data_IF_942365299874
#
_entry.id   IF_942365299874
#
_cell.length_a   1.000
_cell.length_b   1.000
_cell.length_c   1.000
_cell.angle_alpha   90.00
_cell.angle_beta   90.00
_cell.angle_gamma   90.00
#
_symmetry.space_group_name_H-M   'P 1'
#
loop_
_entity.id
_entity.type
_entity.pdbx_description
1 polymer ?
#
# COMPACT_ATOMS: atom_id res chain seq x y z
N UNK A 1 6.40 9.74 -20.98
CA UNK A 1 7.67 8.51 -21.28
C UNK A 1 6.72 7.28 -21.04
N UNK A 2 7.13 6.31 -21.74
CA UNK A 2 6.69 4.91 -21.32
C UNK A 2 7.12 4.66 -20.35
N UNK A 3 6.51 3.64 -19.54
CA UNK A 3 7.44 2.97 -18.40
C UNK A 3 7.67 1.36 -18.41
N UNK A 4 8.80 1.29 -18.23
CA UNK A 4 9.04 -0.35 -18.90
C UNK A 4 9.03 -0.76 -17.69
N UNK A 5 8.45 -2.03 -17.80
CA UNK A 5 7.94 -3.59 -17.26
C UNK A 5 8.64 -4.15 -16.99
N UNK A 6 9.57 -4.70 -15.69
CA UNK A 6 10.34 -6.00 -15.91
C UNK A 6 9.84 -7.20 -14.68
N UNK A 7 9.55 -7.84 -15.46
CA UNK A 7 9.39 -9.59 -14.85
C UNK A 7 10.32 -10.11 -14.35
N UNK A 8 10.93 -10.78 -13.15
CA UNK A 8 12.46 -11.20 -13.00
C UNK A 8 11.69 -12.45 -12.04
N UNK A 9 12.04 -13.67 -12.23
CA UNK A 9 11.96 -15.17 -11.70
C UNK A 9 13.04 -15.46 -11.25
N UNK A 10 13.51 -15.27 -9.91
CA UNK A 10 14.64 -15.57 -8.83
C UNK A 10 14.49 -16.69 -8.76
N UNK A 11 13.32 -17.83 -8.70
CA UNK A 11 13.11 -18.74 -8.09
C UNK A 11 13.37 -19.92 -9.15
N UNK A 12 13.83 -19.38 -10.58
CA UNK A 12 14.18 -20.38 -11.68
C UNK A 12 13.06 -21.20 -11.96
N UNK A 13 11.95 -21.08 -11.36
CA UNK A 13 10.94 -22.77 -11.65
C UNK A 13 9.54 -22.05 -11.87
N UNK A 14 9.21 -20.48 -12.27
CA UNK A 14 8.21 -20.48 -11.91
C UNK A 14 7.98 -19.22 -13.33
N UNK A 15 8.27 -19.80 -14.60
CA UNK A 15 8.36 -18.74 -15.87
C UNK A 15 6.69 -18.68 -16.49
N UNK A 16 5.82 -19.74 -16.14
CA UNK A 16 3.79 -19.67 -16.23
C UNK A 16 3.88 -18.27 -15.67
N UNK A 17 4.34 -17.97 -14.35
CA UNK A 17 4.11 -17.06 -13.17
C UNK A 17 4.21 -15.74 -13.89
N UNK A 18 5.83 -15.62 -13.95
CA UNK A 18 6.65 -14.94 -14.73
C UNK A 18 5.59 -14.23 -15.83
N UNK A 19 5.32 -14.89 -17.16
CA UNK A 19 4.65 -15.05 -18.39
C UNK A 19 3.35 -14.27 -17.74
N UNK A 20 2.58 -14.88 -17.49
CA UNK A 20 1.50 -14.88 -16.54
C UNK A 20 1.17 -12.67 -16.15
N UNK A 21 2.35 -12.71 -14.94
CA UNK A 21 2.29 -11.61 -14.80
C UNK A 21 2.69 -10.63 -15.64
N UNK A 22 3.35 -10.92 -16.48
CA UNK A 22 4.16 -9.66 -17.82
C UNK A 22 2.55 -9.35 -18.85
N UNK A 23 2.10 -10.60 -18.73
CA UNK A 23 0.70 -10.07 -19.31
C UNK A 23 -0.41 -9.48 -18.89
N UNK A 24 -0.35 -9.26 -17.81
CA UNK A 24 -1.12 -8.74 -16.19
C UNK A 24 -0.89 -7.27 -16.38
N UNK A 25 0.61 -7.22 -16.57
CA UNK A 25 1.38 -5.80 -16.30
C UNK A 25 0.87 -5.10 -17.55
N UNK A 26 1.31 -5.59 -18.50
CA UNK A 26 1.01 -5.02 -19.64
C UNK A 26 -0.54 -4.34 -19.95
N UNK A 27 -1.35 -5.26 -19.46
CA UNK A 27 -2.92 -4.99 -19.45
C UNK A 27 -3.08 -3.69 -18.91
N UNK A 28 -2.77 -3.83 -17.77
CA UNK A 28 -3.53 -2.94 -16.66
C UNK A 28 -2.78 -1.45 -16.55
N UNK A 29 -1.21 -1.64 -16.50
CA UNK A 29 -0.60 -0.81 -16.67
C UNK A 29 -0.85 0.97 -16.79
N UNK A 30 -1.35 0.80 -18.16
CA UNK A 30 -1.85 1.88 -18.62
C UNK A 30 -2.80 2.31 -18.45
N UNK A 31 -3.93 2.03 -17.58
CA UNK A 31 -4.96 2.37 -16.25
C UNK A 31 -4.77 2.80 -14.93
N UNK A 32 -3.76 3.25 -14.75
CA UNK A 32 -3.36 3.31 -13.52
C UNK A 32 -3.48 4.90 -13.55
N UNK A 33 -2.65 5.76 -14.52
CA UNK A 33 -2.90 6.82 -14.24
C UNK A 33 -4.12 7.28 -14.54
N UNK A 34 -4.98 7.06 -15.55
CA UNK A 34 -6.11 7.69 -16.18
C UNK A 34 -7.42 7.23 -14.82
N UNK A 35 -6.90 5.88 -14.15
CA UNK A 35 -7.62 5.49 -12.87
C UNK A 35 -7.32 6.87 -11.81
N UNK A 36 -5.90 6.91 -11.49
CA UNK A 36 -5.66 6.84 -9.90
C UNK A 36 -4.82 8.30 -10.11
N UNK A 37 -4.67 9.04 -11.80
CA UNK A 37 -4.44 10.74 -11.43
C UNK A 37 -2.88 10.77 -11.55
N UNK A 38 -2.18 9.20 -10.73
CA UNK A 38 -0.89 9.22 -10.63
C UNK A 38 -0.16 8.95 -12.01
N UNK A 39 1.20 9.13 -11.94
CA UNK A 39 2.29 8.61 -12.67
C UNK A 39 2.38 7.56 -12.28
N UNK A 40 3.12 6.23 -13.27
CA UNK A 40 3.78 5.38 -12.90
C UNK A 40 5.27 5.68 -12.96
N UNK A 41 6.47 5.38 -12.47
CA UNK A 41 7.66 5.25 -12.47
C UNK A 41 8.29 4.90 -13.65
N UNK A 42 9.40 5.69 -13.96
CA UNK A 42 9.84 4.92 -15.38
C UNK A 42 10.39 3.47 -15.60
N UNK A 43 10.14 3.12 -14.42
CA UNK A 43 10.90 1.21 -14.47
C UNK A 43 10.37 1.09 -13.36
N UNK A 44 8.99 -0.01 -13.53
CA UNK A 44 8.42 -0.87 -12.44
C UNK A 44 8.85 -2.60 -12.61
N UNK A 45 9.85 -2.57 -11.62
CA UNK A 45 10.10 -3.87 -11.51
C UNK A 45 9.50 -4.92 -10.78
N UNK A 46 9.16 -6.42 -11.42
CA UNK A 46 8.08 -7.30 -9.98
C UNK A 46 9.22 -8.69 -9.91
N UNK A 47 9.28 -9.02 -8.86
CA UNK A 47 10.72 -10.13 -8.87
C UNK A 47 9.78 -11.23 -7.96
N UNK A 48 9.47 -12.02 -8.34
CA UNK A 48 8.99 -13.38 -8.33
C UNK A 48 10.71 -14.17 -7.58
N UNK A 49 10.57 -14.31 -5.75
CA UNK A 49 11.73 -14.74 -5.00
C UNK A 49 11.20 -15.81 -3.78
N UNK A 50 12.08 -16.30 -3.83
CA UNK A 50 12.14 -17.12 -2.89
C UNK A 50 11.74 -16.24 -1.59
N UNK A 51 11.07 -16.83 -0.38
CA UNK A 51 10.58 -16.52 0.84
C UNK A 51 11.87 -15.99 1.68
N UNK A 52 12.84 -16.71 1.46
CA UNK A 52 13.89 -16.00 2.10
C UNK A 52 14.90 -14.51 1.67
N UNK A 53 14.30 -14.80 0.67
CA UNK A 53 14.83 -13.22 -0.15
C UNK A 53 13.79 -12.29 0.21
N UNK A 54 12.62 -12.39 0.23
CA UNK A 54 11.33 -11.61 0.91
C UNK A 54 11.40 -11.41 2.16
N UNK A 55 12.07 -12.46 2.87
CA UNK A 55 12.16 -11.91 4.29
C UNK A 55 13.61 -11.13 4.58
N UNK A 56 14.83 -11.47 3.89
CA UNK A 56 15.99 -10.66 3.83
C UNK A 56 15.76 -9.06 3.96
N UNK A 57 15.09 -8.95 2.44
CA UNK A 57 14.97 -7.91 1.90
C UNK A 57 14.07 -7.11 3.10
N UNK A 58 12.77 -7.43 3.14
CA UNK A 58 11.96 -6.87 4.08
C UNK A 58 12.38 -6.40 5.67
N UNK A 59 13.41 -7.49 5.88
CA UNK A 59 14.44 -6.67 7.36
C UNK A 59 15.04 -6.16 7.02
N UNK A 60 15.73 -5.73 5.82
CA UNK A 60 16.85 -4.98 5.43
C UNK A 60 16.03 -3.49 5.57
N UNK A 61 14.44 -3.27 4.70
CA UNK A 61 14.15 -2.25 4.40
C UNK A 61 13.51 -1.65 5.45
N UNK A 62 13.17 -2.63 6.63
CA UNK A 62 12.33 -2.30 8.28
C UNK A 62 13.92 -1.88 8.66
N UNK A 63 14.85 -2.37 8.75
CA UNK A 63 16.10 -1.51 9.20
C UNK A 63 16.46 -0.10 8.88
N UNK A 64 16.19 -0.11 6.90
CA UNK A 64 16.86 1.38 6.92
C UNK A 64 15.89 2.07 7.46
N UNK A 65 14.72 1.33 7.17
CA UNK A 65 13.47 3.11 7.76
C UNK A 65 13.79 3.61 9.18
N UNK A 66 13.68 2.33 9.84
CA UNK A 66 14.37 2.64 11.35
C UNK A 66 15.98 3.45 11.58
N UNK A 67 16.37 3.40 10.62
CA UNK A 67 17.88 4.09 10.72
C UNK A 67 17.49 5.63 10.06
N UNK A 68 16.90 5.56 9.47
CA UNK A 68 16.26 7.04 8.51
C UNK A 68 15.51 7.78 9.75
N UNK A 69 15.00 7.14 10.37
CA UNK A 69 14.29 7.57 11.79
C UNK A 69 14.98 8.29 12.89
N UNK A 70 16.19 7.08 13.30
CA UNK A 70 16.76 7.66 14.28
C UNK A 70 17.58 8.83 14.30
N UNK A 71 17.99 9.02 12.69
CA UNK A 71 18.64 10.19 12.17
C UNK A 71 17.83 11.89 12.52
N UNK A 72 16.70 11.33 12.40
CA UNK A 72 15.75 12.88 12.15
C UNK A 72 15.20 13.64 13.90
N UNK A 73 15.26 11.71 14.56
CA UNK A 73 15.03 12.58 16.44
C UNK A 73 15.98 13.04 16.71
N UNK A 74 16.19 13.82 18.26
CA UNK A 74 17.00 14.46 18.75
C UNK A 74 17.54 13.38 19.46
N UNK A 75 18.68 13.33 19.79
CA UNK A 75 19.93 12.06 20.12
C UNK A 75 19.69 11.51 21.48
N UNK A 76 18.91 12.26 22.19
CA UNK A 76 18.47 11.83 23.88
C UNK A 76 17.51 10.99 23.46
N UNK A 77 16.41 10.65 22.43
CA UNK A 77 15.59 9.73 21.96
C UNK A 77 16.29 8.56 20.94
N UNK A 78 16.96 8.52 21.05
CA UNK A 78 17.70 7.46 19.97
C UNK A 78 17.69 6.42 20.71
N UNK A 79 18.32 6.00 21.54
CA UNK A 79 18.56 4.43 22.15
C UNK A 79 17.06 4.00 22.73
N UNK A 80 16.09 4.13 22.53
CA UNK A 80 14.66 4.42 22.93
C UNK A 80 14.27 3.77 21.30
N UNK A 81 14.82 4.47 20.45
CA UNK A 81 13.76 3.99 19.01
C UNK A 81 15.14 2.61 18.58
N UNK A 82 16.28 2.67 19.19
CA UNK A 82 17.17 1.60 18.69
C UNK A 82 16.80 0.23 19.19
N UNK A 83 16.17 0.25 20.67
CA UNK A 83 15.59 -0.92 21.48
C UNK A 83 14.53 -0.97 20.83
N UNK A 84 13.83 -0.51 20.46
CA UNK A 84 11.88 -0.50 19.89
C UNK A 84 12.72 -0.95 18.36
N UNK A 85 13.22 -0.66 17.68
CA UNK A 85 13.49 -1.19 16.40
C UNK A 85 14.26 -2.40 16.27
N UNK A 86 15.00 -3.01 17.26
CA UNK A 86 15.94 -4.64 17.99
C UNK A 86 14.75 -5.13 17.97
N UNK A 87 13.60 -4.65 18.80
CA UNK A 87 12.18 -5.73 19.44
C UNK A 87 11.18 -5.81 18.13
N UNK A 88 11.00 -5.30 17.14
CA UNK A 88 10.38 -5.26 16.03
C UNK A 88 11.10 -6.21 15.19
N UNK A 89 12.03 -6.09 14.81
CA UNK A 89 13.26 -6.96 13.91
C UNK A 89 13.07 -8.43 14.62
N UNK A 90 13.16 -8.69 15.79
CA UNK A 90 13.26 -9.95 16.40
C UNK A 90 12.00 -10.31 16.48
N UNK A 91 10.64 -9.81 16.77
CA UNK A 91 9.60 -10.09 16.42
C UNK A 91 9.12 -10.66 14.67
N UNK A 92 9.36 -9.78 13.87
CA UNK A 92 9.39 -9.78 12.77
C UNK A 92 9.98 -10.87 12.13
N UNK A 93 11.24 -11.07 12.71
CA UNK A 93 12.42 -12.85 11.78
C UNK A 93 11.09 -13.42 12.36
N UNK A 94 10.85 -14.10 13.67
CA UNK A 94 9.86 -14.78 14.29
C UNK A 94 8.55 -15.08 13.31
N UNK A 95 7.82 -14.20 12.92
CA UNK A 95 7.24 -14.74 12.05
C UNK A 95 6.97 -14.63 11.15
N UNK A 96 8.04 -14.24 10.03
CA UNK A 96 8.53 -13.62 8.88
C UNK A 96 8.25 -14.80 7.71
N UNK A 97 8.26 -16.12 8.01
CA UNK A 97 8.30 -17.00 7.42
C UNK A 97 6.85 -17.47 7.51
N UNK A 98 6.40 -17.20 8.12
CA UNK A 98 4.68 -17.81 7.80
C UNK A 98 3.85 -16.76 7.24
N UNK A 99 4.59 -15.25 7.68
CA UNK A 99 4.00 -14.09 6.87
C UNK A 99 4.21 -14.17 5.40
N UNK A 100 5.90 -14.26 5.02
CA UNK A 100 6.26 -14.26 3.88
C UNK A 100 5.92 -15.47 2.86
N UNK A 101 5.82 -16.47 3.37
CA UNK A 101 5.72 -18.06 2.72
C UNK A 101 4.32 -18.84 2.40
N UNK A 102 3.77 -17.87 3.82
CA UNK A 102 1.52 -18.45 3.49
C UNK A 102 0.74 -17.46 3.82
N UNK A 103 0.92 -15.75 3.66
CA UNK A 103 0.32 -14.64 4.18
C UNK A 103 0.11 -13.83 2.98
N UNK A 104 1.35 -13.01 2.91
CA UNK A 104 1.82 -12.01 2.08
C UNK A 104 2.08 -12.00 0.69
N UNK A 105 1.08 -11.75 0.02
CA UNK A 105 0.89 -12.00 -1.28
C UNK A 105 1.75 -11.76 -2.38
N UNK A 106 1.96 -10.01 -1.99
CA UNK A 106 3.10 -8.72 -2.93
C UNK A 106 2.95 -8.38 -1.48
N UNK A 107 4.46 -7.60 -2.06
CA UNK A 107 4.68 -6.22 -1.39
C UNK A 107 6.22 -5.11 -1.93
N UNK A 108 5.33 -4.21 -2.25
CA UNK A 108 6.16 -3.08 -3.13
C UNK A 108 6.97 -2.33 -1.88
N UNK A 109 8.47 -2.10 -2.10
CA UNK A 109 9.14 -1.67 -1.46
C UNK A 109 10.11 -0.49 -2.40
N UNK A 110 11.10 0.08 -2.31
CA UNK A 110 12.07 0.91 -3.49
C UNK A 110 12.81 -0.02 -3.73
N UNK A 111 13.41 0.31 -4.98
CA UNK A 111 14.46 -0.65 -5.67
C UNK A 111 15.77 0.25 -5.83
N UNK A 112 16.40 -0.46 -6.33
CA UNK A 112 18.07 0.10 -6.23
C UNK A 112 18.28 1.43 -6.57
N UNK A 113 17.61 2.06 -7.70
CA UNK A 113 17.91 3.25 -7.88
C UNK A 113 17.00 4.54 -7.54
N UNK A 114 16.94 5.33 -7.05
CA UNK A 114 16.41 6.60 -6.70
C UNK A 114 14.90 6.52 -6.86
N UNK A 115 14.71 6.40 -8.38
CA UNK A 115 13.46 6.50 -8.63
C UNK A 115 12.83 5.19 -8.73
N UNK A 116 13.00 4.28 -8.31
CA UNK A 116 13.17 2.87 -8.52
C UNK A 116 11.90 2.78 -7.46
N UNK A 117 11.06 1.35 -7.67
CA UNK A 117 9.78 0.38 -6.83
C UNK A 117 10.05 -0.81 -7.35
N UNK A 118 10.11 -1.96 -6.61
CA UNK A 118 9.99 -2.85 -7.08
C UNK A 118 8.80 -3.76 -6.22
N UNK A 119 8.22 -5.02 -6.58
CA UNK A 119 7.52 -5.36 -5.94
C UNK A 119 8.20 -6.74 -5.91
N UNK A 120 8.09 -7.69 -4.52
CA UNK A 120 8.31 -9.24 -4.36
C UNK A 120 7.25 -9.82 -4.23
N UNK A 121 7.17 -10.41 -5.13
CA UNK A 121 6.22 -12.16 -5.50
C UNK A 121 6.58 -13.14 -4.36
N UNK A 122 6.41 -13.88 -3.28
CA UNK A 122 6.28 -15.30 -3.05
C UNK A 122 5.49 -16.01 -3.53
N UNK A 123 5.83 -17.18 -4.28
CA UNK A 123 5.41 -18.42 -5.19
C UNK A 123 4.16 -18.90 -3.96
N UNK A 124 4.81 -19.54 -3.28
CA UNK A 124 3.97 -20.26 -2.02
C UNK A 124 3.45 -19.49 -1.46
N UNK A 125 3.44 -18.26 -1.30
CA UNK A 125 2.09 -17.31 -0.08
C UNK A 125 1.24 -17.10 -1.66
N UNK A 126 1.26 -16.65 -2.60
CA UNK A 126 0.23 -16.67 -3.52
C UNK A 126 -0.45 -17.97 -3.77
N UNK A 127 0.36 -19.18 -3.84
CA UNK A 127 -0.67 -20.54 -3.83
C UNK A 127 -1.64 -20.59 -2.69
N UNK A 128 -1.17 -20.24 -1.24
CA UNK A 128 -1.72 -20.63 -0.02
C UNK A 128 -2.82 -19.02 0.28
N UNK A 129 -2.62 -18.41 0.02
CA UNK A 129 -3.62 -17.37 -0.63
C UNK A 129 -5.06 -17.42 -1.47
N UNK A 130 -4.78 -18.67 -2.30
CA UNK A 130 -5.84 -18.92 -2.77
C UNK A 130 -5.28 -17.66 -4.52
N UNK A 131 -4.13 -17.03 -4.62
CA UNK A 131 -4.04 -16.08 -5.93
C UNK A 131 -4.16 -16.58 -7.30
N UNK A 132 -3.24 -17.92 -7.01
CA UNK A 132 -2.38 -18.28 -8.24
C UNK A 132 -3.59 -19.30 -9.32
N UNK A 133 -4.75 -19.31 -8.20
CA UNK A 133 -6.07 -20.29 -8.28
C UNK A 133 -7.28 -19.30 -9.37
N UNK A 134 -7.10 -18.17 -9.26
CA UNK A 134 -7.78 -17.07 -9.35
C UNK A 134 -7.29 -15.89 -10.49
N UNK A 135 -6.95 -16.06 -11.90
CA UNK A 135 -6.88 -15.12 -12.74
C UNK A 135 -6.63 -13.87 -12.21
N UNK A 136 -8.41 -13.55 -11.82
CA UNK A 136 -8.86 -11.59 -11.50
C UNK A 136 -8.46 -11.47 -10.33
N UNK A 137 -8.23 -12.65 -9.27
CA UNK A 137 -7.51 -12.01 -7.95
C UNK A 137 -5.84 -11.75 -8.16
N UNK A 138 -5.24 -12.17 -8.78
CA UNK A 138 -4.30 -12.40 -9.44
C UNK A 138 -3.91 -10.74 -10.40
N UNK A 139 -4.90 -10.55 -11.05
CA UNK A 139 -4.84 -9.55 -11.55
C UNK A 139 -5.32 -8.26 -10.58
N UNK A 140 -5.72 -8.19 -9.84
CA UNK A 140 -6.29 -7.46 -8.53
C UNK A 140 -5.34 -6.86 -7.87
N UNK A 141 -4.37 -7.82 -7.86
CA UNK A 141 -2.93 -7.46 -6.52
C UNK A 141 -2.06 -7.01 -7.47
N UNK A 142 -1.92 -7.54 -8.85
CA UNK A 142 -0.96 -6.68 -9.58
C UNK A 142 -1.24 -5.22 -9.61
N UNK A 143 -2.41 -4.78 -9.94
CA UNK A 143 -2.93 -3.65 -9.81
C UNK A 143 -3.28 -2.74 -8.98
N UNK A 144 -3.23 -3.71 -7.49
CA UNK A 144 -2.82 -2.96 -6.16
C UNK A 144 -1.71 -2.67 -6.11
N UNK A 145 -0.11 -2.94 -6.35
CA UNK A 145 0.85 -3.09 -6.33
C UNK A 145 1.97 -2.20 -6.94
N UNK A 146 0.54 -2.10 -8.58
CA UNK A 146 1.21 -1.08 -9.19
C UNK A 146 0.78 0.38 -8.92
N UNK A 147 -0.30 0.34 -7.86
CA UNK A 147 -0.97 1.70 -7.47
C UNK A 147 -0.10 2.26 -6.24
N UNK A 148 0.76 1.33 -5.93
CA UNK A 148 1.97 1.13 -4.54
C UNK A 148 2.86 2.05 -5.41
N UNK A 149 3.09 1.60 -6.60
CA UNK A 149 4.51 2.25 -7.02
C UNK A 149 3.66 3.56 -7.94
N UNK A 150 2.36 3.83 -8.20
CA UNK A 150 2.39 5.38 -8.46
C UNK A 150 2.30 6.42 -7.20
N UNK A 151 2.18 5.76 -6.47
CA UNK A 151 2.15 6.42 -4.58
C UNK A 151 3.43 6.83 -4.24
N UNK A 152 4.55 5.70 -4.37
CA UNK A 152 5.79 5.23 -4.21
C UNK A 152 6.65 6.72 -5.46
N UNK A 153 6.22 6.85 -6.59
CA UNK A 153 6.55 8.57 -7.29
C UNK A 153 6.24 9.19 -6.97
N UNK A 154 5.12 9.57 -6.56
CA UNK A 154 4.33 10.71 -6.52
C UNK A 154 4.62 11.60 -4.88
N UNK A 155 4.91 10.20 -4.21
CA UNK A 155 5.69 10.95 -2.96
C UNK A 155 7.29 10.70 -2.86
N UNK A 156 7.87 11.04 -4.03
CA UNK A 156 9.21 10.41 -3.92
C UNK A 156 10.25 9.85 -3.03
N UNK A 157 9.71 8.29 -3.83
CA UNK A 157 10.10 6.95 -2.82
C UNK A 157 10.04 6.74 -1.00
N UNK A 158 8.94 6.78 -0.90
CA UNK A 158 8.68 6.96 0.44
C UNK A 158 9.47 6.99 1.51
N UNK A 159 10.56 7.24 2.08
CA UNK A 159 11.95 7.65 2.88
C UNK A 159 11.53 8.82 2.86
N UNK A 160 11.18 10.23 2.05
CA UNK A 160 10.99 11.24 2.51
C UNK A 160 10.12 11.54 3.73
N UNK A 161 8.44 10.15 3.29
CA UNK A 161 7.50 10.25 4.20
C UNK A 161 7.60 9.26 5.11
N UNK A 162 8.95 8.42 5.20
CA UNK A 162 9.02 7.37 6.28
C UNK A 162 9.90 8.53 7.59
N UNK A 163 10.29 9.80 6.78
CA UNK A 163 11.05 10.54 7.47
C UNK A 163 9.92 11.34 8.67
N UNK A 164 8.86 10.85 7.76
CA UNK A 164 7.73 11.90 8.82
C UNK A 164 7.13 10.79 9.40
N UNK A 165 7.07 9.61 8.63
CA UNK A 165 6.08 8.61 9.31
C UNK A 165 6.46 8.06 10.77
N UNK A 166 7.26 8.43 11.52
CA UNK A 166 6.96 8.57 13.23
C UNK A 166 6.21 9.77 14.09
N UNK A 167 6.76 10.76 13.41
CA UNK A 167 5.69 11.97 13.62
C UNK A 167 4.09 11.65 13.23
N UNK A 168 4.32 10.30 12.37
CA UNK A 168 2.85 9.74 11.68
C UNK A 168 2.20 8.58 12.59
N UNK A 169 3.16 8.00 13.14
CA UNK A 169 3.32 6.72 14.31
C UNK A 169 2.64 7.34 15.61
N UNK A 170 2.82 8.73 16.04
CA UNK A 170 2.62 9.67 16.75
C UNK A 170 1.12 10.32 16.56
N UNK A 171 1.02 10.64 15.25
CA UNK A 171 -0.60 11.25 14.55
C UNK A 171 -1.39 10.32 14.37
N UNK A 172 -1.23 8.81 14.18
CA UNK A 172 -1.92 7.94 14.01
C UNK A 172 -2.00 7.10 12.69
N UNK A 173 -2.03 5.76 12.31
CA UNK A 173 -2.12 5.17 11.75
C UNK A 173 -2.82 5.37 9.69
N UNK A 174 -3.17 7.36 9.50
CA UNK A 174 -3.37 7.26 8.70
C UNK A 174 -3.15 6.82 7.40
N UNK A 175 -1.58 6.77 7.58
CA UNK A 175 -0.97 6.72 5.91
C UNK A 175 -1.07 5.26 5.81
N UNK A 176 -1.30 4.47 6.65
CA UNK A 176 -1.21 3.18 6.36
C UNK A 176 -2.93 2.78 5.39
N UNK A 177 -3.48 3.82 6.12
CA UNK A 177 -5.52 4.03 5.93
C UNK A 177 -5.74 4.49 4.61
N UNK A 178 -4.88 5.95 4.18
CA UNK A 178 -4.22 5.85 2.86
C UNK A 178 -3.50 5.12 1.55
N UNK A 179 -2.53 4.61 2.16
CA UNK A 179 -2.11 4.10 1.35
C UNK A 179 -2.60 3.04 0.37
N UNK A 180 -3.12 2.03 1.29
CA UNK A 180 -3.74 0.62 1.12
C UNK A 180 -5.26 0.79 0.96
N UNK A 181 -5.82 1.91 1.31
CA UNK A 181 -7.19 2.48 0.57
C UNK A 181 -7.30 2.91 -0.69
N UNK A 182 -6.20 3.68 -1.14
CA UNK A 182 -5.94 4.52 -2.46
C UNK A 182 -5.65 3.12 -3.47
N UNK A 183 -5.29 2.21 -2.66
CA UNK A 183 -4.73 1.08 -3.62
C UNK A 183 -5.78 0.42 -3.75
N UNK A 184 -6.72 -0.19 -2.94
CA UNK A 184 -7.59 -0.96 -2.47
C UNK A 184 -8.99 -0.35 -3.41
N UNK A 185 -9.37 0.99 -3.56
CA UNK A 185 -10.13 2.05 -4.17
C UNK A 185 -9.83 1.72 -5.93
N UNK A 186 -8.36 1.68 -6.00
CA UNK A 186 -8.06 1.60 -7.57
C UNK A 186 -8.15 0.33 -7.96
N UNK A 187 -7.91 -0.92 -7.35
CA UNK A 187 -8.19 -1.66 -7.78
C UNK A 187 -9.48 -2.19 -8.25
N UNK A 188 -10.41 -1.96 -6.82
CA UNK A 188 -11.90 -2.23 -7.29
C UNK A 188 -12.16 -1.37 -8.57
N UNK A 189 -12.03 -0.25 -9.09
CA UNK A 189 -12.44 0.27 -10.04
C UNK A 189 -11.79 -0.40 -11.40
N UNK A 190 -10.70 -0.52 -11.45
CA UNK A 190 -9.80 -1.01 -12.91
C UNK A 190 -10.17 -2.51 -12.99
N UNK A 191 -10.60 -3.16 -11.86
CA UNK A 191 -11.52 -4.56 -11.78
C UNK A 191 -12.29 -4.80 -12.30
N UNK A 192 -13.22 -3.89 -12.05
CA UNK A 192 -14.81 -3.61 -12.67
C UNK A 192 -14.94 -3.34 -13.92
N UNK A 193 -13.72 -2.13 -14.38
CA UNK A 193 -13.93 -2.17 -16.07
C UNK A 193 -13.37 -2.98 -16.62
N UNK A 194 -12.28 -3.72 -16.19
CA UNK A 194 -11.59 -4.79 -17.51
C UNK A 194 -12.90 -6.52 -16.96
N UNK A 195 -13.39 -6.84 -15.93
CA UNK A 195 -14.28 -7.93 -15.57
C UNK A 195 -16.05 -7.48 -15.47
N UNK A 196 -16.17 -6.13 -15.65
CA UNK A 196 -17.60 -6.36 -15.24
C UNK A 196 -17.72 -6.22 -13.77
N UNK A 197 -17.05 -6.32 -12.89
CA UNK A 197 -17.48 -6.33 -11.66
C UNK A 197 -16.21 -6.14 -10.88
N UNK A 198 -16.39 -5.17 -9.77
CA UNK A 198 -15.37 -5.20 -8.82
C UNK A 198 -14.77 -7.04 -8.06
N UNK A 199 -13.34 -7.06 -8.18
CA UNK A 199 -13.36 -8.51 -7.59
C UNK A 199 -12.93 -8.36 -6.50
N UNK A 200 -13.56 -9.34 -5.59
CA UNK A 200 -13.16 -9.85 -4.05
C UNK A 200 -12.16 -10.59 -3.71
N UNK A 201 -10.79 -10.35 -3.97
CA UNK A 201 -10.00 -11.03 -3.34
C UNK A 201 -10.54 -11.81 -1.65
N UNK A 202 -11.20 -11.68 -0.87
CA UNK A 202 -11.34 -12.38 0.11
C UNK A 202 -12.18 -13.67 -0.29
N UNK A 203 -13.06 -13.50 -1.24
CA UNK A 203 -13.71 -14.86 -1.96
C UNK A 203 -12.80 -15.72 -1.78
N UNK A 204 -11.40 -16.07 -2.65
CA UNK A 204 -10.92 -16.94 -3.01
C UNK A 204 -10.48 -18.10 -2.07
N UNK A 205 -10.44 -19.31 -2.42
CA UNK A 205 -10.63 -20.52 -1.23
C UNK A 205 -8.86 -20.48 -0.83
N UNK A 206 -9.02 -20.07 0.57
CA UNK A 206 -7.29 -20.23 1.13
C UNK A 206 -7.39 -21.62 1.75
N UNK A 207 -6.07 -22.03 1.32
CA UNK A 207 -5.45 -23.07 1.80
C UNK A 207 -6.07 -23.43 3.14
N UNK A 208 -5.80 -24.55 3.64
CA UNK A 208 -5.76 -25.55 5.12
C UNK A 208 -4.74 -24.51 5.68
N UNK A 209 -3.05 -24.57 5.55
CA UNK A 209 -2.07 -23.95 5.95
C UNK A 209 -2.36 -22.78 6.71
N UNK A 210 -3.04 -21.78 5.29
CA UNK A 210 -3.00 -20.31 5.60
C UNK A 210 -4.31 -20.07 6.52
N UNK A 211 -5.52 -21.04 6.83
CA UNK A 211 -6.25 -21.02 7.79
C UNK A 211 -5.75 -21.33 9.45
N UNK A 212 -4.61 -22.10 9.29
CA UNK A 212 -4.05 -22.79 10.27
C UNK A 212 -2.96 -21.44 11.21
N UNK A 213 -2.02 -20.72 10.09
CA UNK A 213 -1.10 -19.84 10.47
C UNK A 213 -2.07 -18.28 11.11
N UNK A 214 -2.80 -18.39 9.95
CA UNK A 214 -4.01 -17.21 10.92
C UNK A 214 -4.50 -17.21 12.20
N UNK A 215 -4.76 -18.21 12.45
CA UNK A 215 -5.11 -19.03 13.73
C UNK A 215 -4.13 -18.41 14.96
N UNK A 216 -2.94 -18.39 14.24
CA UNK A 216 -1.64 -18.38 15.56
C UNK A 216 -1.71 -16.82 16.80
N UNK A 217 -1.50 -17.42 17.66
CA UNK A 217 -1.63 -15.65 18.38
C UNK A 217 -0.61 -14.59 17.72
N UNK A 218 0.30 -15.29 17.57
CA UNK A 218 1.51 -14.16 17.51
C UNK A 218 1.02 -13.21 16.15
N UNK A 219 0.11 -14.15 15.02
CA UNK A 219 0.30 -13.47 13.48
C UNK A 219 -1.43 -12.30 14.08
N UNK A 220 -2.06 -13.17 14.78
CA UNK A 220 -3.56 -12.70 15.10
C UNK A 220 -3.11 -11.52 15.73
N UNK A 221 -2.33 -11.07 16.11
CA UNK A 221 -2.16 -9.95 17.69
C UNK A 221 -1.55 -9.09 16.56
N UNK A 222 -0.98 -9.32 15.38
CA UNK A 222 -0.38 -8.25 14.07
C UNK A 222 -1.51 -7.57 13.61
N UNK A 223 -2.93 -8.09 13.14
CA UNK A 223 -3.77 -7.99 12.59
C UNK A 223 -4.60 -6.46 13.22
N UNK A 224 -4.59 -5.50 12.39
CA UNK A 224 -5.07 -4.34 12.73
C UNK A 224 -6.71 -4.26 13.32
N UNK A 225 -6.68 -3.96 14.21
CA UNK A 225 -8.21 -3.99 14.61
C UNK A 225 -9.31 -3.49 13.53
N UNK A 226 -9.15 -2.58 12.93
CA UNK A 226 -9.75 -1.88 11.80
C UNK A 226 -9.13 -2.30 10.19
N UNK A 227 -9.68 -2.85 9.55
CA UNK A 227 -8.91 -3.15 8.05
C UNK A 227 -8.42 -2.22 6.99
N UNK A 228 -6.99 -1.85 7.12
CA UNK A 228 -6.84 -0.44 6.30
C UNK A 228 -6.98 -0.42 5.45
N UNK A 229 -7.52 -1.26 4.15
CA UNK A 229 -8.50 -1.68 3.05
C UNK A 229 -9.36 -1.33 3.19
N UNK A 230 -10.76 -1.82 4.30
CA UNK A 230 -11.87 -1.32 3.57
C UNK A 230 -11.87 0.28 4.17
N UNK A 231 -11.70 0.33 5.49
CA UNK A 231 -11.58 1.87 5.96
C UNK A 231 -11.08 2.79 5.28
N UNK A 232 -9.64 2.25 4.49
CA UNK A 232 -8.50 3.34 4.06
C UNK A 232 -9.60 4.08 2.32
N UNK A 233 -10.48 2.23 2.12
CA UNK A 233 -11.12 2.66 0.79
C UNK A 233 -12.18 3.72 1.32
N UNK A 234 -12.75 3.38 1.78
CA UNK A 234 -14.13 4.34 2.33
C UNK A 234 -14.03 5.59 2.48
N UNK A 235 -12.76 6.14 3.22
CA UNK A 235 -12.13 6.85 3.49
C UNK A 235 -11.67 7.57 1.88
N UNK A 236 -11.13 7.01 1.69
CA UNK A 236 -10.62 7.63 0.22
C UNK A 236 -11.99 7.85 -0.80
N UNK A 237 -12.84 7.30 -1.47
CA UNK A 237 -13.80 6.97 -2.05
C UNK A 237 -14.61 8.45 -2.14
N UNK A 238 -15.15 8.63 -0.14
CA UNK A 238 -15.64 9.94 0.38
C UNK A 238 -14.56 11.07 -0.30
N UNK A 239 -13.94 11.20 0.36
CA UNK A 239 -12.70 12.06 -0.47
C UNK A 239 -12.60 12.77 -2.39
N UNK A 240 -12.75 11.33 -3.01
CA UNK A 240 -12.84 11.31 -4.03
C UNK A 240 -13.71 12.60 -4.60
N UNK A 241 -15.19 11.71 -3.94
CA UNK A 241 -16.76 12.14 -4.53
C UNK A 241 -16.71 13.55 -4.33
N UNK A 242 -16.05 14.09 -2.75
CA UNK A 242 -15.98 15.01 -2.35
C UNK A 242 -15.50 16.46 -3.28
N UNK A 243 -14.04 16.15 -3.41
CA UNK A 243 -13.02 17.19 -3.85
C UNK A 243 -12.42 16.67 -5.44
N UNK A 244 -12.89 15.33 -5.60
CA UNK A 244 -12.18 14.99 -6.86
C UNK A 244 -10.56 14.29 -6.54
N UNK A 245 -10.23 13.60 -7.52
CA UNK A 245 -8.89 12.79 -7.51
C UNK A 245 -7.73 13.66 -7.61
N UNK A 246 -7.86 14.86 -8.37
CA UNK A 246 -6.61 15.39 -8.70
C UNK A 246 -6.35 16.10 -6.99
N UNK A 247 -7.51 16.60 -6.54
CA UNK A 247 -7.59 17.42 -5.06
C UNK A 247 -7.09 16.44 -4.14
N UNK A 248 -7.36 15.30 -4.31
CA UNK A 248 -7.06 14.18 -3.51
C UNK A 248 -5.74 14.31 -3.49
N UNK A 249 -4.67 14.05 -4.81
CA UNK A 249 -3.55 13.84 -4.60
C UNK A 249 -2.49 14.96 -4.17
N UNK A 250 -3.40 16.13 -4.05
CA UNK A 250 -1.96 16.76 -3.37
C UNK A 250 -1.52 16.52 -1.74
N UNK A 251 -2.43 15.35 -1.73
CA UNK A 251 -1.99 14.49 -0.30
C UNK A 251 -0.19 14.13 -0.32
N UNK A 252 0.30 13.23 -1.79
CA UNK A 252 1.45 12.94 -1.91
C UNK A 252 2.56 13.81 -1.69
N UNK A 253 2.26 15.00 -1.92
CA UNK A 253 3.20 15.90 -1.91
C UNK A 253 3.25 16.84 -0.59
N UNK A 254 2.05 16.55 0.40
CA UNK A 254 2.23 17.60 1.53
C UNK A 254 1.48 16.29 2.91
N UNK A 255 2.60 16.00 3.42
CA UNK A 255 2.08 14.98 4.72
C UNK A 255 1.17 16.07 5.50
N UNK A 256 0.65 17.40 5.66
CA UNK A 256 -0.16 18.25 6.36
C UNK A 256 -1.62 17.48 5.95
N UNK A 257 -1.78 17.36 4.85
CA UNK A 257 -2.76 16.74 4.21
C UNK A 257 -3.48 14.87 4.67
N UNK A 258 -2.82 14.38 5.19
CA UNK A 258 -3.01 13.26 5.72
C UNK A 258 -4.02 13.08 6.46
N UNK A 259 -4.90 11.57 6.97
CA UNK A 259 -5.84 11.76 7.31
C UNK A 259 -5.12 11.66 9.08
N UNK A 260 -5.30 12.29 9.84
CA UNK A 260 -5.83 12.15 11.24
C UNK A 260 -6.44 11.25 12.16
N UNK A 261 -6.14 11.14 13.30
CA UNK A 261 -6.57 10.02 14.01
C UNK A 261 -8.23 9.71 14.02
N UNK A 262 -8.41 11.15 14.05
CA UNK A 262 -10.32 11.64 14.43
C UNK A 262 -10.91 10.99 13.01
N UNK A 263 -10.03 11.55 11.81
CA UNK A 263 -10.59 11.32 10.46
C UNK A 263 -11.10 10.02 10.31
N UNK A 264 -9.80 9.37 10.59
CA UNK A 264 -9.96 7.63 10.52
C UNK A 264 -10.87 7.00 11.86
N UNK A 265 -11.38 7.18 12.42
CA UNK A 265 -12.30 6.76 13.13
C UNK A 265 -13.67 7.25 12.76
N UNK A 266 -13.99 8.88 12.30
CA UNK A 266 -15.14 8.94 11.64
C UNK A 266 -15.29 8.01 10.00
N UNK A 267 -14.17 7.22 9.21
CA UNK A 267 -14.63 6.62 7.95
C UNK A 267 -14.89 5.00 9.13
N UNK A 268 -14.19 4.31 10.68
CA UNK A 268 -14.19 3.44 10.81
C UNK A 268 -16.02 3.17 11.28
N UNK A 269 -16.25 4.23 11.72
CA UNK A 269 -17.86 4.93 12.41
C UNK A 269 -18.92 4.53 10.96
N UNK A 270 -18.35 5.11 9.70
CA UNK A 270 -19.04 5.39 8.76
C UNK A 270 -19.52 3.75 7.99
N UNK A 271 -18.65 3.41 8.32
CA UNK A 271 -18.72 1.55 7.97
C UNK A 271 -19.07 0.29 8.74
N UNK A 272 -19.38 1.31 10.10
CA UNK A 272 -20.03 0.14 11.12
C UNK A 272 -21.51 0.67 11.19
N UNK A 273 -22.26 1.54 10.61
CA UNK A 273 -23.43 1.81 10.67
C UNK A 273 -24.00 1.15 9.93
N UNK A 274 -25.37 0.54 10.69
CA UNK A 274 -26.64 -0.01 10.18
C UNK A 274 -27.35 0.03 8.51
N UNK A 275 -26.63 1.20 8.45
CA UNK A 275 -26.84 1.99 7.16
C UNK A 275 -25.15 2.79 6.76
N UNK A 276 -24.82 2.08 5.59
CA UNK A 276 -23.11 2.75 5.52
C UNK A 276 -23.58 4.52 5.16
N UNK A 277 -23.01 5.05 6.09
CA UNK A 277 -22.72 6.29 5.48
C UNK A 277 -21.55 7.05 4.99
N UNK A 278 -21.18 8.37 4.45
CA UNK A 278 -19.80 8.40 3.95
C UNK A 278 -18.75 9.20 5.17
N UNK A 279 -17.95 8.83 5.28
CA UNK A 279 -17.30 9.99 6.50
C UNK A 279 -16.67 11.04 5.64
N UNK A 280 -16.68 12.23 6.57
CA UNK A 280 -17.12 13.57 5.89
C UNK A 280 -15.52 14.25 6.53
N UNK A 281 -14.93 13.79 7.70
CA UNK A 281 -14.51 15.33 8.07
C UNK A 281 -12.89 15.23 7.51
N UNK A 282 -12.43 14.51 6.76
CA UNK A 282 -11.43 14.64 5.92
C UNK A 282 -11.45 15.03 4.64
N UNK A 283 -12.58 14.78 3.84
CA UNK A 283 -12.79 14.96 2.74
C UNK A 283 -13.65 16.79 2.77
N UNK A 284 -14.34 17.02 3.78
CA UNK A 284 -14.20 18.17 4.17
C UNK A 284 -12.94 19.38 4.34
N UNK A 285 -12.29 18.90 5.27
CA UNK A 285 -10.67 19.63 5.28
C UNK A 285 -10.14 20.01 3.62
N UNK A 286 -10.14 18.70 3.25
CA UNK A 286 -9.32 18.69 1.54
C UNK A 286 -9.91 19.52 1.20
N UNK A 287 -11.22 20.28 0.81
CA UNK A 287 -12.02 20.89 -0.22
C UNK A 287 -11.75 22.04 0.66
N UNK A 288 -11.56 22.71 2.05
CA UNK A 288 -11.45 23.56 2.50
C UNK A 288 -10.33 24.22 1.97
N UNK A 289 -9.05 23.39 1.99
CA UNK A 289 -7.86 23.84 1.84
C UNK A 289 -7.72 24.27 0.32
N UNK A 290 -8.32 23.48 -0.76
CA UNK A 290 -7.93 23.88 -2.17
C UNK A 290 -8.86 24.93 -2.25
N UNK A 291 -10.00 25.38 -1.86
CA UNK A 291 -10.53 26.85 -1.62
C UNK A 291 -9.54 28.13 -1.09
N UNK A 292 -8.77 28.02 -0.04
CA UNK A 292 -7.70 28.98 0.57
C UNK A 292 -6.48 28.90 -0.73
N UNK A 293 -6.18 28.01 -1.51
CA UNK A 293 -4.99 28.18 -2.24
C UNK A 293 -5.33 28.76 -3.57
N UNK A 294 -6.39 28.64 -4.31
CA UNK A 294 -6.88 29.26 -5.62
C UNK A 294 -7.31 30.87 -4.98
N UNK A 295 -7.82 31.07 -4.02
CA UNK A 295 -8.09 32.30 -3.15
C UNK A 295 -7.47 33.70 -3.46
N UNK A 296 -6.44 33.50 -3.71
CA UNK A 296 -4.91 34.80 -4.10
C UNK A 296 -4.40 34.93 -5.18
N UNK A 297 -5.18 34.45 -6.36
CA UNK A 297 -5.44 35.08 -7.83
C UNK A 297 -6.49 35.73 -8.17
N UNK A 298 -6.34 36.81 -7.55
CA UNK A 298 -6.86 37.77 -8.57
C UNK A 298 -6.54 39.28 -7.50
N UNK A 299 -5.96 40.10 -7.15
CA UNK A 299 -5.61 41.66 -7.14
C UNK A 299 -4.05 42.12 -7.13
N UNK A 300 -3.89 42.22 -8.57
CA UNK A 300 -2.98 42.63 -8.60
C UNK A 300 -3.24 43.76 -9.90
N UNK A 301 -3.93 44.79 -10.23
CA UNK A 301 -4.17 45.55 -11.44
C UNK A 301 -2.87 45.94 -12.86
#
# INVERSE_FOLDING_TARGET
>A
MDTDLIVLDETGRHEDLREQVGGILALVAPLVKPTTGLDLPALVSVRIVPVETWQSEQAAETARLLRAYRELMPFWTRPGITLLGTAMLRTFRRISADMGGVMVMGATQPGPGADESQTLLVPEALEHTGVLSDPHYLTQMIVHELVHHAQSRASRHRADWAAHTPKALLRGNGVSFLEEGHARWADQVITRDLFGTAVDADSAPKSERYREVAKRKEIARHKPKASPYEVGRVLVESAIDTVGTQELNAVWSNARLLPSKGEVADAVAALAADKPTRPKLWASRLGSTAFTATGVRTFID
#
